data_IF_933264868534
#
_entry.id   IF_933264868534
#
_cell.length_a   1.000
_cell.length_b   1.000
_cell.length_c   1.000
_cell.angle_alpha   90.00
_cell.angle_beta   90.00
_cell.angle_gamma   90.00
#
_symmetry.space_group_name_H-M   'P 1'
#
loop_
_entity.id
_entity.type
_entity.pdbx_description
1 polymer ?
#
# COMPACT_ATOMS: atom_id res chain seq x y z
N UNK A 1 -13.66 -5.95 2.66
CA UNK A 1 -12.51 -5.48 2.29
C UNK A 1 -12.25 -6.80 1.69
N UNK A 2 -11.26 -7.13 0.13
CA UNK A 2 -10.80 -8.33 -0.32
C UNK A 2 -9.47 -8.64 -0.33
N UNK A 3 -8.90 -7.92 -0.47
CA UNK A 3 -7.18 -7.77 -0.17
C UNK A 3 -6.46 -8.33 -1.75
N UNK A 4 -7.54 -9.04 -2.63
CA UNK A 4 -6.94 -9.13 -3.83
C UNK A 4 -6.17 -8.13 -4.95
N UNK A 5 -6.02 -7.31 -4.55
CA UNK A 5 -5.20 -6.30 -4.98
C UNK A 5 -3.99 -5.87 -4.43
N UNK A 6 -3.77 -6.11 -3.85
CA UNK A 6 -1.98 -6.51 -2.87
C UNK A 6 -0.93 -6.35 -3.59
N UNK A 7 -0.22 -4.97 -3.64
CA UNK A 7 0.89 -4.99 -4.54
C UNK A 7 2.13 -4.60 -3.59
N UNK A 8 3.26 -5.38 -4.25
CA UNK A 8 4.63 -4.45 -3.67
C UNK A 8 5.07 -2.94 -3.89
N UNK A 9 5.38 -2.75 -3.18
CA UNK A 9 5.90 -1.36 -2.75
C UNK A 9 7.64 -1.47 -3.43
N UNK A 10 7.97 -0.76 -4.33
CA UNK A 10 9.42 -0.88 -4.37
C UNK A 10 10.33 0.75 -3.80
N UNK A 11 9.33 1.68 -4.35
CA UNK A 11 9.70 3.13 -3.38
C UNK A 11 8.65 4.04 -3.13
N UNK A 12 8.52 5.14 -2.28
CA UNK A 12 7.69 5.78 -1.73
C UNK A 12 7.02 5.64 -0.42
N UNK A 13 5.83 6.13 0.27
CA UNK A 13 5.19 6.30 1.16
C UNK A 13 3.99 6.13 1.10
N UNK A 14 3.49 5.01 1.25
CA UNK A 14 1.29 4.59 1.11
C UNK A 14 0.59 5.82 1.80
N UNK A 15 -0.32 5.85 1.49
CA UNK A 15 -1.61 5.92 2.58
C UNK A 15 -2.34 5.25 2.50
N UNK A 16 -2.70 4.50 3.51
CA UNK A 16 -3.08 3.19 3.52
C UNK A 16 -4.25 3.30 4.01
N UNK A 17 -5.22 2.84 3.38
CA UNK A 17 -7.09 3.27 3.48
C UNK A 17 -7.67 1.79 3.37
N UNK A 18 -6.91 1.21 3.39
CA UNK A 18 -7.67 -0.62 3.87
C UNK A 18 -7.85 -0.59 5.28
N UNK A 19 -8.60 -1.74 5.66
CA UNK A 19 -8.79 -2.79 6.21
C UNK A 19 -8.44 -4.40 6.42
N UNK A 20 -7.51 -4.25 5.24
CA UNK A 20 -7.01 -5.88 5.14
C UNK A 20 -5.36 -5.86 5.69
N UNK A 21 -4.77 -4.63 5.74
CA UNK A 21 -3.26 -5.07 6.33
C UNK A 21 -3.72 -4.40 7.94
N UNK A 22 -2.81 -5.82 8.88
CA UNK A 22 -2.50 -5.00 10.03
C UNK A 22 -1.48 -3.90 10.33
N UNK A 23 -1.74 -2.99 11.45
CA UNK A 23 -0.88 -2.00 11.80
C UNK A 23 0.79 -2.08 11.23
N UNK A 24 0.91 -3.27 11.64
CA UNK A 24 2.33 -3.05 11.52
C UNK A 24 2.86 -3.44 10.40
N UNK A 25 2.33 -4.16 9.51
CA UNK A 25 2.32 -4.50 8.59
C UNK A 25 1.80 -3.15 7.00
N UNK A 26 0.62 -2.30 7.61
CA UNK A 26 0.96 -1.12 7.14
C UNK A 26 1.78 0.16 7.39
N UNK A 27 2.83 0.06 8.69
CA UNK A 27 3.83 0.50 8.91
C UNK A 27 5.50 0.46 8.53
N UNK A 28 5.06 -1.11 7.83
CA UNK A 28 5.99 -1.65 6.91
C UNK A 28 6.23 -1.44 5.51
N UNK A 29 5.29 -0.70 4.71
CA UNK A 29 5.26 0.34 3.44
C UNK A 29 5.63 -0.65 2.82
N UNK A 30 5.56 -2.11 2.95
CA UNK A 30 6.55 -2.85 1.82
C UNK A 30 5.07 -3.54 0.77
N UNK A 31 3.97 -3.22 0.95
CA UNK A 31 3.08 -3.97 0.36
C UNK A 31 1.41 -2.50 0.02
N UNK A 32 0.52 -2.39 -1.00
CA UNK A 32 -0.43 -1.45 -0.83
C UNK A 32 -1.62 -2.09 -1.73
N UNK A 33 -2.56 -1.99 -1.35
CA UNK A 33 -3.82 -2.11 -1.84
C UNK A 33 -4.47 -1.12 -2.66
N UNK A 34 -3.86 -1.17 -3.79
CA UNK A 34 -4.25 -0.56 -5.18
C UNK A 34 -5.42 0.53 -5.56
N UNK A 35 -6.39 -0.53 -5.06
CA UNK A 35 -7.84 0.10 -5.44
C UNK A 35 -8.42 0.81 -4.35
N UNK A 36 -8.30 0.77 -3.01
CA UNK A 36 -8.27 2.23 -2.44
C UNK A 36 -7.46 3.07 -1.77
N UNK A 37 -6.65 2.99 -1.58
CA UNK A 37 -4.66 3.33 -0.59
C UNK A 37 -4.32 4.14 -1.93
N UNK A 38 -3.48 5.34 -1.32
CA UNK A 38 -2.86 6.17 -2.03
C UNK A 38 -1.62 6.60 -1.76
N UNK A 39 -1.04 7.72 -2.16
CA UNK A 39 0.60 7.99 -1.44
C UNK A 39 0.92 9.26 -1.29
N UNK A 40 1.32 9.06 0.15
CA UNK A 40 1.99 10.28 0.80
C UNK A 40 2.73 10.83 -0.12
N UNK A 41 4.02 10.12 -0.65
CA UNK A 41 5.12 10.82 -0.83
C UNK A 41 4.33 11.58 -2.09
N UNK A 42 5.54 12.35 -3.16
CA UNK A 42 4.90 12.61 -4.67
C UNK A 42 5.06 11.59 -5.49
N UNK A 43 5.80 10.24 -5.26
CA UNK A 43 5.94 9.07 -6.17
C UNK A 43 5.92 8.33 -5.72
N UNK A 44 5.13 6.66 -6.15
CA UNK A 44 5.00 5.73 -5.38
C UNK A 44 5.49 4.50 -6.88
N UNK A 45 6.45 3.66 -6.53
CA UNK A 45 7.15 2.59 -7.66
C UNK A 45 6.45 1.62 -7.09
N UNK A 46 5.50 0.52 -7.52
CA UNK A 46 5.18 -0.43 -7.55
C UNK A 46 5.68 -1.56 -8.28
N UNK A 47 5.86 -2.73 -8.10
CA UNK A 47 6.51 -3.91 -8.56
C UNK A 47 5.39 -4.94 -9.13
N UNK A 48 4.83 -4.41 -9.97
CA UNK A 48 3.70 -4.87 -11.49
C UNK A 48 4.41 -5.92 -12.11
#
# INVERSE_FOLDING_TARGET
MCGACLTPVLSGEPDHRDEVQADEERAANTQITICCSRSRSAELVLGL
#
